data_IF_129443287269
#
_entry.id   IF_129443287269
#
_cell.length_a   1.000
_cell.length_b   1.000
_cell.length_c   1.000
_cell.angle_alpha   90.00
_cell.angle_beta   90.00
_cell.angle_gamma   90.00
#
_symmetry.space_group_name_H-M   'P 1'
#
loop_
_entity.id
_entity.type
_entity.pdbx_description
1 polymer ?
#
# COMPACT_ATOMS: atom_id res chain seq x y z
N UNK A 1 2.26 20.84 -8.99
CA UNK A 1 2.17 20.88 -7.45
C UNK A 1 3.33 19.94 -6.52
N UNK A 2 3.75 20.17 -5.79
CA UNK A 2 4.88 19.53 -5.12
C UNK A 2 4.32 18.53 -3.74
N UNK A 3 4.78 17.02 -3.79
CA UNK A 3 4.62 16.52 -2.55
C UNK A 3 5.77 16.72 -1.65
N UNK A 4 5.80 16.91 -0.43
CA UNK A 4 6.64 17.30 0.41
C UNK A 4 6.40 16.06 1.64
N UNK A 5 7.43 15.77 1.91
CA UNK A 5 7.74 14.32 2.82
C UNK A 5 9.14 14.76 3.86
N UNK A 6 8.62 14.80 5.21
CA UNK A 6 9.79 15.68 5.99
C UNK A 6 11.14 14.76 5.46
N UNK A 7 12.02 15.30 5.46
CA UNK A 7 13.91 14.91 5.25
C UNK A 7 13.73 14.91 3.64
N UNK A 8 13.00 14.68 3.06
CA UNK A 8 13.40 14.37 1.12
C UNK A 8 12.99 15.53 0.75
N UNK A 9 13.68 15.59 -0.50
CA UNK A 9 13.32 16.69 -1.68
C UNK A 9 11.98 16.68 -2.62
N UNK A 10 11.24 17.71 -2.55
CA UNK A 10 10.24 17.44 -3.28
C UNK A 10 10.14 16.57 -3.95
N UNK A 11 8.87 15.86 -4.01
CA UNK A 11 8.53 15.09 -5.09
C UNK A 11 7.68 15.94 -6.42
N UNK A 12 7.94 16.00 -7.35
CA UNK A 12 7.13 16.50 -8.60
C UNK A 12 6.54 15.72 -9.53
N UNK A 13 5.14 16.24 -9.79
CA UNK A 13 4.73 15.24 -10.89
C UNK A 13 6.04 15.20 -12.72
N UNK A 14 6.46 15.91 -12.37
CA UNK A 14 7.72 15.88 -13.93
C UNK A 14 8.77 15.57 -13.67
N UNK A 15 9.65 15.23 -12.24
CA UNK A 15 10.34 14.52 -11.55
C UNK A 15 9.99 12.66 -12.07
N UNK A 16 8.24 12.95 -11.67
CA UNK A 16 8.07 11.09 -11.78
C UNK A 16 8.17 10.69 -12.99
N UNK A 17 7.33 11.73 -13.93
CA UNK A 17 7.26 11.90 -15.36
C UNK A 17 8.52 11.10 -16.19
N UNK A 18 9.56 12.06 -15.61
CA UNK A 18 11.33 12.05 -15.90
C UNK A 18 12.08 10.35 -15.91
N UNK A 19 11.10 9.77 -14.73
CA UNK A 19 11.51 8.58 -14.15
C UNK A 19 11.43 7.24 -15.21
N UNK A 20 12.02 6.44 -15.23
CA UNK A 20 11.57 4.85 -15.66
C UNK A 20 10.18 4.39 -14.10
N UNK A 21 9.05 3.55 -15.09
CA UNK A 21 8.01 3.36 -14.63
C UNK A 21 8.39 2.77 -13.66
N UNK A 22 8.70 1.57 -13.40
CA UNK A 22 9.37 0.74 -12.23
C UNK A 22 9.78 1.84 -10.73
N UNK A 23 10.78 2.91 -11.35
CA UNK A 23 11.29 4.17 -10.59
C UNK A 23 10.31 4.04 -9.80
N UNK A 24 9.20 5.22 -10.74
CA UNK A 24 7.79 6.01 -10.30
C UNK A 24 7.39 5.40 -9.01
N UNK A 25 6.98 3.99 -9.23
CA UNK A 25 6.54 2.90 -8.34
C UNK A 25 7.50 3.42 -6.97
N UNK A 26 8.69 3.04 -7.36
CA UNK A 26 9.31 3.15 -6.12
C UNK A 26 9.59 4.28 -5.35
N UNK A 27 9.89 5.71 -6.12
CA UNK A 27 9.14 6.91 -5.80
C UNK A 27 8.34 7.66 -4.57
N UNK A 28 7.63 6.62 -5.08
CA UNK A 28 5.88 7.16 -4.80
C UNK A 28 5.67 5.81 -3.37
N UNK A 29 6.10 4.62 -3.27
CA UNK A 29 6.13 4.00 -2.48
C UNK A 29 7.28 4.07 -1.01
N UNK A 30 8.11 5.16 -1.43
CA UNK A 30 8.95 5.50 -0.29
C UNK A 30 8.25 6.69 0.67
N UNK A 31 7.66 7.55 -0.08
CA UNK A 31 6.40 8.58 0.50
C UNK A 31 5.62 8.31 1.05
N UNK A 32 4.95 7.13 0.49
CA UNK A 32 3.99 6.23 0.87
C UNK A 32 3.79 5.58 2.35
N UNK A 33 4.95 5.07 2.69
CA UNK A 33 5.36 3.83 3.34
C UNK A 33 5.49 4.63 4.69
N UNK A 34 6.09 5.67 4.74
CA UNK A 34 6.21 6.19 6.70
C UNK A 34 4.80 6.61 6.95
N UNK A 35 3.93 7.46 5.86
CA UNK A 35 2.97 7.87 6.43
C UNK A 35 1.40 6.66 7.07
N UNK A 36 1.51 5.74 5.65
CA UNK A 36 1.05 4.59 5.94
C UNK A 36 1.14 4.07 7.30
N UNK A 37 2.74 3.73 8.00
CA UNK A 37 3.61 3.40 8.79
C UNK A 37 2.83 4.40 10.42
N UNK A 38 2.54 5.22 10.03
CA UNK A 38 1.84 5.57 11.19
C UNK A 38 0.57 5.56 11.89
N UNK A 39 -0.12 5.16 10.38
CA UNK A 39 -1.24 4.52 10.55
C UNK A 39 -1.99 2.94 10.90
N UNK A 40 -1.11 2.85 10.29
CA UNK A 40 -0.47 1.07 10.29
C UNK A 40 0.41 0.41 10.19
N UNK A 41 0.96 0.54 11.32
CA UNK A 41 2.71 -0.14 11.64
C UNK A 41 2.80 -1.70 11.05
N UNK A 42 2.01 -2.32 11.26
CA UNK A 42 1.96 -3.80 11.40
C UNK A 42 1.94 -3.94 9.65
N UNK A 43 1.09 -3.69 9.15
CA UNK A 43 0.62 -3.83 7.87
C UNK A 43 1.18 -2.77 6.67
N UNK A 44 1.87 -2.18 7.10
CA UNK A 44 2.33 -0.80 6.44
C UNK A 44 3.04 -1.43 4.67
N UNK A 45 3.59 -2.24 5.30
CA UNK A 45 4.35 -3.04 4.04
C UNK A 45 3.16 -3.91 2.79
N UNK A 46 2.52 -4.27 3.10
CA UNK A 46 1.56 -4.93 2.58
C UNK A 46 0.61 -3.86 1.75
N UNK A 47 0.33 -2.96 2.77
CA UNK A 47 -0.76 -1.90 2.13
C UNK A 47 -0.53 -0.80 1.24
N UNK A 48 1.18 -0.37 1.70
CA UNK A 48 1.84 0.03 0.34
C UNK A 48 1.80 -0.46 -0.60
N UNK A 49 2.38 -2.09 -0.80
CA UNK A 49 2.51 -2.62 -2.19
C UNK A 49 0.96 -2.54 -2.62
N UNK A 50 0.29 -3.02 -2.23
CA UNK A 50 -1.38 -2.57 -2.74
C UNK A 50 -1.48 -1.49 -3.05
N UNK A 51 -1.35 -0.41 -2.85
CA UNK A 51 -1.68 0.89 -3.47
C UNK A 51 -1.26 1.10 -4.64
N UNK A 52 0.53 0.63 -4.98
CA UNK A 52 1.05 0.58 -5.88
C UNK A 52 0.45 0.25 -6.78
N UNK A 53 0.10 -0.79 -6.66
CA UNK A 53 -1.15 -0.97 -8.16
C UNK A 53 -1.92 0.10 -8.77
N UNK A 54 -1.72 1.36 -7.62
CA UNK A 54 -3.25 2.32 -8.46
C UNK A 54 -2.43 3.11 -9.29
N UNK A 55 -2.78 4.31 -10.07
CA UNK A 55 -2.14 4.79 -11.10
C UNK A 55 -1.67 6.12 -10.18
N UNK A 56 -0.32 6.77 -10.88
CA UNK A 56 0.53 7.22 -10.50
C UNK A 56 -0.31 9.11 -9.98
N UNK A 57 -1.01 8.96 -10.98
CA UNK A 57 -1.75 10.71 -10.15
C UNK A 57 -2.63 10.30 -9.93
N UNK A 58 -3.45 9.19 -9.15
CA UNK A 58 -4.01 9.21 -8.61
C UNK A 58 -3.29 9.19 -7.11
N UNK A 59 -1.85 8.40 -6.97
CA UNK A 59 -0.97 8.34 -5.70
C UNK A 59 -1.03 9.81 -5.48
N UNK A 60 -0.09 10.33 -6.42
CA UNK A 60 0.09 11.91 -6.14
C UNK A 60 -0.75 13.18 -5.69
N UNK A 61 -2.19 12.41 -5.98
CA UNK A 61 -3.31 13.12 -5.48
C UNK A 61 -3.30 12.94 -3.83
N UNK A 62 -3.50 11.02 -3.29
CA UNK A 62 -3.36 10.56 -2.18
C UNK A 62 -2.30 11.65 -1.22
N UNK A 63 -0.96 11.43 -1.66
CA UNK A 63 -0.13 12.08 -1.17
C UNK A 63 -0.18 13.49 -0.94
N UNK A 64 -1.02 14.30 -1.82
CA UNK A 64 -1.12 15.67 -1.24
C UNK A 64 -3.21 16.08 -0.52
N UNK A 65 -3.70 14.97 -0.19
CA UNK A 65 -5.16 14.86 0.47
C UNK A 65 -5.01 13.73 1.25
N UNK A 66 -4.64 13.93 2.78
CA UNK A 66 -4.70 12.84 3.83
C UNK A 66 -6.05 11.98 4.07
N UNK A 67 -7.34 12.76 3.63
CA UNK A 67 -8.25 12.01 3.49
C UNK A 67 -8.52 11.27 2.69
N UNK A 68 -7.94 11.24 1.38
CA UNK A 68 -8.05 10.36 -0.01
C UNK A 68 -7.37 9.22 0.88
N UNK A 69 -5.83 9.55 0.90
CA UNK A 69 -4.82 8.43 1.58
C UNK A 69 -5.47 7.54 2.76
N UNK A 70 -6.45 8.03 3.71
CA UNK A 70 -6.57 7.71 4.78
C UNK A 70 -7.92 6.49 4.08
N UNK A 71 -9.23 7.29 3.36
CA UNK A 71 -10.12 6.08 2.66
C UNK A 71 -9.97 5.14 2.17
N UNK A 72 -8.39 5.41 1.38
CA UNK A 72 -7.78 3.99 0.54
C UNK A 72 -6.95 3.21 1.37
N UNK A 73 -6.34 3.86 2.26
CA UNK A 73 -5.90 2.97 3.19
C UNK A 73 -7.06 1.80 4.27
N UNK A 74 -8.42 2.38 4.28
CA UNK A 74 -9.08 1.57 5.16
C UNK A 74 -9.48 0.50 4.31
N UNK A 75 -10.35 0.79 2.71
CA UNK A 75 -10.12 -0.18 1.72
C UNK A 75 -9.10 -1.29 1.56
N UNK A 76 -7.89 -0.68 1.60
CA UNK A 76 -6.48 -1.77 1.71
C UNK A 76 -6.52 -2.91 3.08
N UNK A 77 -6.79 -2.25 4.19
CA UNK A 77 -6.72 -2.85 5.25
C UNK A 77 -8.21 -4.06 5.14
N UNK A 78 -9.35 -3.19 4.78
CA UNK A 78 -10.58 -4.61 4.95
C UNK A 78 -9.84 -5.63 4.22
N UNK A 79 -9.57 -5.26 2.38
CA UNK A 79 -8.95 -6.24 1.47
C UNK A 79 -8.60 -7.26 2.07
N UNK A 80 -7.37 -6.89 2.99
CA UNK A 80 -6.30 -7.52 3.53
C UNK A 80 -6.99 -8.72 4.83
N UNK A 81 -7.65 -8.02 5.59
CA UNK A 81 -8.32 -8.39 6.42
C UNK A 81 -9.42 -9.79 6.14
N UNK A 82 -10.12 -9.65 4.85
CA UNK A 82 -10.69 -10.79 4.10
C UNK A 82 -10.33 -12.25 3.39
N UNK A 83 -8.99 -11.49 3.03
CA UNK A 83 -8.25 -12.30 2.40
C UNK A 83 -7.12 -13.28 3.43
N UNK A 84 -6.83 -12.07 4.58
CA UNK A 84 -6.45 -13.45 5.70
C UNK A 84 -7.48 -14.85 6.27
N UNK A 85 -8.98 -14.10 6.47
CA UNK A 85 -10.01 -14.62 7.25
C UNK A 85 -10.01 -16.14 6.19
N UNK A 86 -9.79 -15.50 4.64
CA UNK A 86 -9.96 -16.96 3.99
C UNK A 86 -9.20 -17.63 3.94
N UNK A 87 -7.83 -17.34 3.93
CA UNK A 87 -6.42 -18.16 4.13
C UNK A 87 -6.97 -19.02 4.98
N UNK A 88 -6.95 -18.78 6.48
CA UNK A 88 -7.28 -19.23 7.76
C UNK A 88 -8.49 -20.46 7.67
N UNK A 89 -9.63 -19.79 7.16
CA UNK A 89 -10.37 -20.83 6.57
C UNK A 89 -9.87 -22.10 5.98
N UNK A 90 -9.03 -21.56 5.34
CA UNK A 90 -8.52 -22.89 4.10
C UNK A 90 -7.27 -23.98 4.78
N UNK A 91 -6.92 -23.40 5.27
CA UNK A 91 -5.40 -23.98 6.09
C UNK A 91 -6.60 -24.68 7.22
N UNK A 92 -7.60 -24.83 7.75
CA UNK A 92 -8.36 -25.37 8.89
C UNK A 92 -8.64 -27.11 8.16
N UNK A 93 -9.53 -26.47 6.88
CA UNK A 93 -9.73 -28.05 5.93
C UNK A 93 -8.79 -28.58 5.49
N UNK A 94 -7.79 -28.09 5.29
CA UNK A 94 -6.75 -29.36 4.68
C UNK A 94 -5.71 -29.92 5.28
N UNK A 95 -6.14 -29.85 7.12
CA UNK A 95 -5.47 -30.31 8.22
C UNK A 95 -6.31 -31.32 8.68
N UNK A 96 -7.78 -31.84 8.26
CA UNK A 96 -8.48 -32.66 8.84
C UNK A 96 -8.88 -33.91 7.74
N UNK A 97 -7.68 -33.96 6.61
CA UNK A 97 -7.93 -34.99 5.83
C UNK A 97 -6.69 -36.37 5.88
N UNK A 98 -5.90 -35.92 7.25
CA UNK A 98 -5.14 -37.07 8.06
C UNK A 98 -5.76 -37.84 8.71
N UNK A 99 -6.59 -38.93 8.63
CA UNK A 99 -6.65 -40.16 8.95
C UNK A 99 -6.23 -41.15 8.73
N UNK A 100 -6.02 -42.43 9.71
CA UNK A 100 -5.14 -42.87 10.53
C UNK A 100 -4.42 -44.03 9.98
N UNK A 101 -2.59 -44.28 10.72
CA UNK A 101 -2.60 -45.80 10.15
C UNK A 101 -1.69 -45.79 11.67
#
# INVERSE_FOLDING_TARGET
>A
PAVHVQGQEPLTASMLAAAPPQEQKQMLGERLFPLIQNMHPSLAGKITGMLLEIDNSELLHMLESPESLRSKVDEAVAVLQAHQAKEAAQKTVTNSSGVPS
#
